data_IF_749453289476
#
_entry.id   IF_749453289476
#
_cell.length_a   1.000
_cell.length_b   1.000
_cell.length_c   1.000
_cell.angle_alpha   90.00
_cell.angle_beta   90.00
_cell.angle_gamma   90.00
#
_symmetry.space_group_name_H-M   'P 1'
#
loop_
_entity.id
_entity.type
_entity.pdbx_description
1 polymer ?
#
# COMPACT_ATOMS: atom_id res chain seq x y z
N UNK A 1 -25.69 40.43 -13.04
CA UNK A 1 -26.46 38.85 -12.69
C UNK A 1 -25.07 38.96 -11.51
N UNK A 2 -23.90 39.24 -11.15
CA UNK A 2 -23.06 39.01 -10.01
C UNK A 2 -23.81 39.53 -9.35
N UNK A 3 -23.73 40.79 -9.51
CA UNK A 3 -24.44 41.30 -8.24
C UNK A 3 -25.83 40.53 -7.44
N UNK A 4 -26.26 40.49 -8.35
CA UNK A 4 -27.75 39.78 -7.73
C UNK A 4 -27.23 38.09 -7.01
N UNK A 5 -26.39 37.57 -7.67
CA UNK A 5 -25.65 36.34 -6.62
C UNK A 5 -25.18 36.90 -6.00
N UNK A 6 -24.40 37.80 -5.10
CA UNK A 6 -23.64 38.25 -3.74
C UNK A 6 -24.60 39.04 -2.94
N UNK A 7 -25.67 39.52 -3.57
CA UNK A 7 -26.54 40.09 -2.81
C UNK A 7 -27.63 39.08 -2.26
N UNK A 8 -27.99 37.87 -3.06
CA UNK A 8 -28.80 36.84 -2.86
C UNK A 8 -28.29 35.97 -1.70
N UNK A 9 -27.07 35.32 -2.14
CA UNK A 9 -25.93 34.41 -1.31
C UNK A 9 -25.53 35.16 -0.35
N UNK A 10 -25.56 36.49 0.13
CA UNK A 10 -25.63 37.55 1.38
C UNK A 10 -26.90 37.54 2.02
N UNK A 11 -27.40 37.92 1.64
CA UNK A 11 -29.18 37.89 2.31
C UNK A 11 -29.42 36.57 2.85
N UNK A 12 -29.27 35.62 2.49
CA UNK A 12 -29.08 34.00 2.87
C UNK A 12 -28.84 33.58 4.03
N UNK A 13 -27.19 33.88 4.35
CA UNK A 13 -26.60 33.63 5.45
C UNK A 13 -26.60 34.65 6.19
N UNK A 14 -26.78 35.72 6.01
CA UNK A 14 -26.51 36.78 7.09
C UNK A 14 -28.76 36.80 7.88
N UNK A 15 -29.72 36.38 7.21
CA UNK A 15 -30.81 35.77 7.82
C UNK A 15 -30.85 34.81 8.86
N UNK A 16 -30.34 33.98 8.11
CA UNK A 16 -29.86 32.34 9.19
C UNK A 16 -29.16 32.74 10.01
N UNK A 17 -28.19 33.56 10.36
CA UNK A 17 -27.04 33.92 10.81
C UNK A 17 -27.88 34.82 12.37
N UNK A 18 -28.61 36.09 11.25
CA UNK A 18 -29.47 36.71 12.18
C UNK A 18 -31.00 36.08 13.20
N UNK A 19 -31.38 35.16 12.69
CA UNK A 19 -32.25 34.15 13.12
C UNK A 19 -31.62 33.41 14.11
N UNK A 20 -30.55 32.82 14.59
CA UNK A 20 -30.24 31.82 15.33
C UNK A 20 -29.65 32.91 16.12
N UNK A 21 -29.39 34.51 16.62
CA UNK A 21 -28.69 35.52 17.32
C UNK A 21 -29.95 35.97 17.86
N UNK A 22 -30.74 36.39 16.83
CA UNK A 22 -32.23 36.64 17.68
C UNK A 22 -32.68 35.88 18.74
N UNK A 23 -32.60 34.35 18.66
CA UNK A 23 -33.03 33.62 18.88
C UNK A 23 -32.64 33.20 20.64
N UNK A 24 -31.30 33.83 20.34
CA UNK A 24 -30.39 33.37 21.72
C UNK A 24 -30.15 34.96 22.53
N UNK A 25 -30.25 35.69 21.76
CA UNK A 25 -29.60 37.43 22.61
C UNK A 25 -31.30 38.03 21.91
N UNK A 26 -31.86 38.77 23.03
CA UNK A 26 -32.93 40.16 22.78
C UNK A 26 -32.24 40.89 22.20
N UNK A 27 -31.76 41.10 21.14
CA UNK A 27 -31.19 41.92 20.38
C UNK A 27 -32.15 42.17 18.66
N UNK A 28 -32.76 42.83 18.61
CA UNK A 28 -33.59 43.32 17.32
C UNK A 28 -32.57 43.15 16.17
N UNK A 29 -31.84 42.49 15.66
CA UNK A 29 -31.22 43.20 14.10
C UNK A 29 -31.62 43.44 13.23
N UNK A 30 -31.92 44.52 12.48
CA UNK A 30 -32.48 45.00 11.50
C UNK A 30 -32.84 43.66 10.28
N UNK A 31 -33.47 43.66 9.21
CA UNK A 31 -33.71 42.60 8.23
C UNK A 31 -32.37 42.66 7.35
N UNK A 32 -31.98 41.77 6.33
CA UNK A 32 -30.50 41.38 6.18
C UNK A 32 -30.67 41.92 4.51
N UNK A 33 -31.98 42.43 4.21
CA UNK A 33 -32.15 43.19 2.49
C UNK A 33 -31.91 45.09 3.08
N UNK A 34 -31.97 45.10 4.26
CA UNK A 34 -31.45 46.69 4.68
C UNK A 34 -30.18 46.72 5.11
N UNK A 35 -29.11 45.87 5.83
CA UNK A 35 -27.91 45.94 6.14
C UNK A 35 -27.10 45.54 4.79
N UNK A 36 -27.62 44.66 3.85
CA UNK A 36 -27.14 44.38 2.49
C UNK A 36 -26.93 45.92 1.81
N UNK A 37 -27.73 46.39 1.80
CA UNK A 37 -27.36 47.54 0.87
C UNK A 37 -26.72 48.89 1.86
N UNK A 38 -26.36 48.63 2.68
CA UNK A 38 -25.55 49.26 3.00
C UNK A 38 -23.85 49.17 3.15
N UNK A 39 -23.73 47.99 2.67
CA UNK A 39 -22.83 47.19 3.20
C UNK A 39 -22.10 46.84 1.43
N UNK A 40 -20.94 47.62 0.78
CA UNK A 40 -20.35 46.67 -0.29
C UNK A 40 -19.85 45.47 -0.20
N UNK A 41 -20.48 44.19 0.27
CA UNK A 41 -20.17 42.85 0.51
C UNK A 41 -18.73 42.75 -0.07
N UNK A 42 -18.42 43.34 -1.46
CA UNK A 42 -17.27 42.50 -2.56
C UNK A 42 -16.21 43.52 -2.42
N UNK A 43 -16.38 44.92 -1.49
CA UNK A 43 -14.91 45.26 -1.14
C UNK A 43 -14.53 45.10 0.62
N UNK A 44 -15.21 44.48 1.29
CA UNK A 44 -15.08 43.73 2.44
C UNK A 44 -14.51 42.39 2.77
N UNK A 45 -15.27 41.69 2.26
CA UNK A 45 -15.13 40.14 1.84
C UNK A 45 -13.60 39.80 1.91
N UNK A 46 -12.49 39.47 2.58
CA UNK A 46 -11.50 38.59 2.34
C UNK A 46 -11.57 37.40 1.77
N UNK A 47 -12.56 36.71 2.58
CA UNK A 47 -13.31 35.20 2.67
C UNK A 47 -14.31 35.05 2.23
N UNK A 48 -14.52 34.55 1.24
CA UNK A 48 -16.29 33.66 0.71
C UNK A 48 -16.15 32.04 0.95
N UNK A 49 -17.29 31.78 1.90
CA UNK A 49 -17.39 30.00 2.17
C UNK A 49 -18.68 29.89 1.16
N UNK A 50 -18.12 29.47 0.13
CA UNK A 50 -18.92 28.61 -0.61
C UNK A 50 -19.12 26.80 -0.43
N UNK A 51 -20.65 26.38 -0.22
CA UNK A 51 -20.57 25.36 0.33
C UNK A 51 -21.40 24.31 -0.15
N UNK A 52 -21.21 23.23 -1.22
CA UNK A 52 -22.00 22.70 -1.67
C UNK A 52 -23.14 22.13 -1.07
N UNK A 53 -24.54 22.27 -1.90
CA UNK A 53 -25.92 21.75 -1.47
C UNK A 53 -25.59 20.26 -1.07
N UNK A 54 -25.11 19.43 -2.17
CA UNK A 54 -24.76 17.95 -2.09
C UNK A 54 -23.28 17.63 -1.22
N UNK A 55 -22.92 17.77 -0.15
CA UNK A 55 -21.60 17.81 -0.20
C UNK A 55 -20.97 16.16 0.15
N UNK A 56 -21.80 15.51 0.57
CA UNK A 56 -22.02 14.36 1.51
C UNK A 56 -21.63 13.09 0.26
N UNK A 57 -22.96 12.96 -0.99
CA UNK A 57 -22.34 12.40 -1.74
C UNK A 57 -21.26 12.38 -2.49
N UNK A 58 -20.58 13.54 -2.82
CA UNK A 58 -19.23 14.39 -3.11
C UNK A 58 -18.21 13.13 -2.41
N UNK A 59 -18.49 13.46 -1.05
CA UNK A 59 -17.66 12.66 -0.33
C UNK A 59 -17.57 11.30 -0.24
N UNK A 60 -19.19 10.73 -0.34
CA UNK A 60 -18.69 9.13 -0.41
C UNK A 60 -18.49 8.39 -1.78
N UNK A 61 -18.77 9.23 -2.64
CA UNK A 61 -18.08 8.83 -4.32
C UNK A 61 -16.41 8.04 -4.58
N UNK A 62 -16.28 7.57 -5.24
CA UNK A 62 -14.95 6.75 -5.44
C UNK A 62 -13.94 7.71 -6.24
N UNK A 63 -12.99 7.58 -5.57
CA UNK A 63 -12.02 8.97 -5.32
C UNK A 63 -11.49 9.49 -6.61
N UNK A 64 -11.48 9.50 -7.83
CA UNK A 64 -11.58 9.77 -9.19
C UNK A 64 -12.82 10.73 -9.61
N UNK A 65 -14.16 9.79 -8.88
CA UNK A 65 -15.07 10.55 -9.38
C UNK A 65 -15.44 11.64 -8.28
N UNK A 66 -14.73 12.25 -7.08
CA UNK A 66 -14.95 13.11 -6.26
C UNK A 66 -14.04 14.04 -6.94
N UNK A 67 -12.64 13.78 -7.42
CA UNK A 67 -12.15 14.95 -8.03
C UNK A 67 -12.54 15.44 -9.21
N UNK A 68 -13.34 15.20 -10.00
CA UNK A 68 -13.82 15.64 -10.66
C UNK A 68 -15.06 16.60 -10.71
N UNK A 69 -15.89 15.91 -9.61
CA UNK A 69 -17.32 16.85 -8.79
C UNK A 69 -17.16 17.43 -8.59
N UNK A 70 -15.45 17.58 -7.54
CA UNK A 70 -15.15 19.15 -6.71
C UNK A 70 -14.56 19.74 -8.09
N UNK A 71 -13.63 19.12 -8.81
CA UNK A 71 -12.99 20.60 -10.21
C UNK A 71 -14.38 21.21 -10.76
N UNK A 72 -15.30 20.48 -11.38
CA UNK A 72 -16.41 21.05 -11.73
C UNK A 72 -17.32 22.06 -11.33
N UNK A 73 -17.51 21.81 -9.47
CA UNK A 73 -18.33 22.42 -8.81
C UNK A 73 -17.33 23.83 -8.52
N UNK A 74 -15.68 23.86 -8.58
CA UNK A 74 -14.85 24.65 -8.69
C UNK A 74 -14.81 25.70 -9.62
N UNK A 75 -14.97 24.95 -10.80
CA UNK A 75 -15.05 25.83 -12.05
C UNK A 75 -16.18 26.38 -12.41
N UNK A 76 -17.55 25.72 -11.82
CA UNK A 76 -18.60 26.34 -12.16
C UNK A 76 -18.48 27.67 -10.88
N UNK A 77 -18.03 28.09 -10.07
CA UNK A 77 -18.20 28.60 -9.16
C UNK A 77 -17.11 30.20 -9.86
N UNK A 78 -16.27 29.55 -10.21
CA UNK A 78 -15.23 30.58 -10.92
C UNK A 78 -15.80 31.33 -12.63
N UNK A 79 -16.58 30.23 -12.98
CA UNK A 79 -17.16 30.88 -14.52
C UNK A 79 -18.32 32.43 -13.84
N UNK A 80 -18.90 31.81 -12.55
CA UNK A 80 -20.09 33.07 -12.48
C UNK A 80 -19.04 34.02 -11.35
N UNK A 81 -18.17 34.07 -10.90
CA UNK A 81 -17.44 34.87 -10.65
C UNK A 81 -17.03 35.72 -11.39
N UNK A 82 -16.49 35.31 -12.57
CA UNK A 82 -15.26 36.22 -13.49
C UNK A 82 -13.92 36.45 -13.74
N UNK A 83 -13.63 36.84 -14.47
CA UNK A 83 -12.11 36.92 -14.56
C UNK A 83 -11.65 38.08 -14.29
N UNK A 84 -12.19 39.02 -13.49
CA UNK A 84 -11.91 39.81 -13.19
C UNK A 84 -11.33 40.11 -11.61
N UNK A 85 -11.64 38.89 -10.67
CA UNK A 85 -11.51 38.42 -9.73
C UNK A 85 -10.33 37.77 -9.19
N UNK A 86 -9.37 38.24 -8.18
CA UNK A 86 -7.65 37.50 -7.88
C UNK A 86 -8.51 36.85 -6.45
N UNK A 87 -9.51 35.95 -7.20
CA UNK A 87 -9.88 34.42 -5.77
C UNK A 87 -8.95 33.72 -5.52
N UNK A 88 -7.89 33.22 -4.75
CA UNK A 88 -7.72 31.91 -4.20
C UNK A 88 -8.53 31.01 -3.54
N UNK A 89 -8.99 30.26 -4.30
CA UNK A 89 -9.97 29.04 -3.90
C UNK A 89 -8.54 27.96 -3.42
N UNK A 90 -9.30 28.52 -1.59
CA UNK A 90 -8.56 27.80 -0.13
C UNK A 90 -9.88 26.86 -0.11
N UNK A 91 -9.11 25.76 0.52
CA UNK A 91 -10.16 24.72 0.65
C UNK A 91 -10.58 24.96 2.51
N UNK A 92 -11.77 25.31 2.44
CA UNK A 92 -12.17 25.98 4.08
C UNK A 92 -11.60 24.46 5.18
N UNK A 93 -12.06 23.31 4.72
CA UNK A 93 -11.73 22.03 5.36
C UNK A 93 -10.02 22.02 5.20
N UNK A 94 -9.02 22.52 5.90
CA UNK A 94 -7.65 21.52 6.32
C UNK A 94 -7.25 20.15 4.96
N UNK A 95 -7.71 20.01 4.17
CA UNK A 95 -7.64 18.04 3.59
C UNK A 95 -6.00 18.21 3.22
N UNK A 96 -5.31 19.08 3.61
CA UNK A 96 -4.02 19.09 2.97
C UNK A 96 -3.27 18.16 4.10
N UNK A 97 -3.54 18.69 5.18
CA UNK A 97 -3.12 17.32 6.90
C UNK A 97 -4.35 16.04 6.61
N UNK A 98 -4.93 16.46 6.14
CA UNK A 98 -6.07 15.08 5.92
C UNK A 98 -5.59 13.80 4.80
N UNK A 99 -5.00 14.83 3.77
CA UNK A 99 -4.11 13.77 2.55
C UNK A 99 -3.16 12.97 3.23
N UNK A 100 -2.35 14.16 3.71
CA UNK A 100 -0.67 13.51 4.33
C UNK A 100 -1.17 12.51 5.57
N UNK A 101 -1.85 12.57 6.36
CA UNK A 101 -2.59 11.50 7.19
C UNK A 101 -3.54 10.32 6.80
N UNK A 102 -4.06 10.61 5.57
CA UNK A 102 -4.62 9.38 5.23
C UNK A 102 -3.92 8.73 3.77
N UNK A 103 -2.72 9.30 3.74
CA UNK A 103 -1.78 8.73 2.71
C UNK A 103 -0.34 8.05 3.87
N UNK A 104 -0.22 8.43 5.15
CA UNK A 104 0.43 7.70 5.72
C UNK A 104 0.37 6.82 6.22
N UNK A 105 -1.44 6.81 6.54
CA UNK A 105 -1.88 5.00 6.82
C UNK A 105 -1.87 4.27 5.81
N UNK A 106 -2.24 5.02 4.83
CA UNK A 106 -2.26 3.83 3.36
C UNK A 106 -0.98 2.79 3.47
N UNK A 107 0.40 3.75 3.08
CA UNK A 107 1.80 3.56 3.22
C UNK A 107 2.05 2.72 4.78
N UNK A 108 1.02 2.61 5.53
CA UNK A 108 1.67 1.76 7.11
C UNK A 108 1.26 0.38 6.76
N UNK A 109 0.07 0.65 6.24
CA UNK A 109 -0.73 -1.02 6.03
C UNK A 109 0.04 -1.78 4.80
N UNK A 110 0.67 -0.77 3.71
CA UNK A 110 1.55 -1.25 2.68
C UNK A 110 2.72 -1.67 3.08
N UNK A 111 3.45 -1.27 4.26
CA UNK A 111 4.42 -1.65 5.04
C UNK A 111 4.38 -3.18 5.65
N UNK A 112 3.29 -3.03 6.57
CA UNK A 112 3.05 -4.25 7.24
C UNK A 112 2.42 -5.14 6.59
N UNK A 113 1.66 -5.17 5.09
CA UNK A 113 1.50 -6.34 4.32
C UNK A 113 2.58 -6.97 3.68
N UNK A 114 3.40 -6.09 3.04
CA UNK A 114 4.28 -6.76 2.32
C UNK A 114 5.49 -7.13 2.97
N UNK A 115 5.88 -6.33 4.24
CA UNK A 115 6.32 -7.41 5.97
C UNK A 115 6.34 -9.11 5.49
N UNK A 116 4.60 -9.19 6.02
CA UNK A 116 4.35 -10.01 6.28
C UNK A 116 4.59 -11.14 4.91
N UNK A 117 4.10 -10.40 3.81
CA UNK A 117 4.20 -11.30 2.71
C UNK A 117 5.85 -11.93 2.22
N UNK A 118 6.73 -10.92 2.68
CA UNK A 118 7.85 -11.57 2.63
C UNK A 118 8.58 -12.62 4.02
N UNK A 119 8.04 -12.66 4.79
CA UNK A 119 8.31 -13.24 5.61
C UNK A 119 7.64 -14.69 6.02
N UNK A 120 6.81 -14.90 4.96
CA UNK A 120 5.86 -15.56 4.75
C UNK A 120 6.36 -16.29 3.66
N UNK A 121 7.01 -16.29 2.44
CA UNK A 121 8.18 -16.45 1.58
C UNK A 121 9.13 -16.90 2.38
N UNK A 122 9.67 -16.75 3.39
CA UNK A 122 11.06 -16.87 3.90
C UNK A 122 10.39 -18.09 4.79
N UNK A 123 9.46 -17.98 5.48
CA UNK A 123 8.87 -19.11 6.40
C UNK A 123 8.41 -20.36 5.25
N UNK A 124 8.36 -20.25 4.48
CA UNK A 124 7.69 -21.40 3.33
C UNK A 124 9.01 -21.97 2.58
N UNK A 125 10.29 -21.17 2.22
CA UNK A 125 10.62 -21.57 1.83
C UNK A 125 12.21 -22.43 2.68
N UNK A 126 12.33 -22.09 4.16
CA UNK A 126 12.74 -22.57 5.52
C UNK A 126 12.33 -24.32 5.56
N UNK A 127 11.08 -24.07 5.59
CA UNK A 127 10.09 -24.68 5.95
C UNK A 127 9.97 -26.53 4.63
N UNK A 128 10.32 -25.81 3.56
CA UNK A 128 10.48 -26.78 2.11
C UNK A 128 11.80 -27.34 2.19
N UNK A 129 12.63 -26.93 2.65
CA UNK A 129 14.49 -26.97 2.63
C UNK A 129 14.26 -28.17 3.31
N UNK A 130 13.68 -28.05 4.77
CA UNK A 130 14.04 -29.32 5.74
C UNK A 130 13.05 -30.15 5.29
N UNK A 131 11.49 -29.87 4.97
CA UNK A 131 10.95 -31.26 4.19
C UNK A 131 11.68 -31.90 3.19
N UNK A 132 12.58 -31.72 2.25
CA UNK A 132 13.09 -31.85 1.41
C UNK A 132 14.41 -33.08 2.18
N UNK A 133 14.98 -32.47 2.96
CA UNK A 133 16.05 -32.64 3.56
C UNK A 133 15.80 -34.08 4.63
N UNK A 134 14.56 -34.21 4.92
CA UNK A 134 14.27 -34.93 5.75
C UNK A 134 13.98 -36.07 5.00
N UNK A 135 13.44 -36.29 3.87
CA UNK A 135 12.65 -37.10 2.81
C UNK A 135 13.87 -37.74 1.77
N UNK A 136 14.68 -37.07 1.50
CA UNK A 136 15.71 -37.05 0.67
C UNK A 136 15.90 -38.88 0.40
N UNK A 137 15.75 -39.55 1.51
CA UNK A 137 16.04 -41.10 1.17
C UNK A 137 15.01 -41.89 0.38
N UNK A 138 13.85 -41.16 0.27
CA UNK A 138 12.98 -41.67 0.41
C UNK A 138 12.46 -41.97 -1.26
N UNK A 139 13.02 -40.07 -1.63
CA UNK A 139 13.26 -39.65 -3.01
C UNK A 139 14.31 -40.54 -3.89
N UNK A 140 15.21 -40.92 -3.49
CA UNK A 140 16.29 -41.43 -3.73
C UNK A 140 15.72 -43.25 -4.23
N UNK A 141 15.04 -43.40 -2.97
CA UNK A 141 14.30 -44.71 -3.33
C UNK A 141 13.45 -45.16 -4.91
N UNK A 142 12.88 -44.11 -4.75
CA UNK A 142 11.57 -43.74 -5.51
C UNK A 142 12.50 -43.53 -7.04
N UNK A 143 13.99 -42.76 -7.24
CA UNK A 143 14.36 -42.87 -8.25
C UNK A 143 14.91 -44.26 -8.89
N UNK A 144 15.39 -44.60 -8.00
CA UNK A 144 15.96 -46.29 -8.08
C UNK A 144 14.74 -47.25 -8.90
N UNK A 145 13.48 -47.06 -8.75
CA UNK A 145 12.55 -48.05 -9.28
C UNK A 145 11.61 -47.14 -10.75
N UNK A 146 12.82 -46.47 -11.08
CA UNK A 146 12.56 -45.57 -12.52
C UNK A 146 11.79 -44.39 -12.33
N UNK A 147 11.30 -43.85 -11.39
CA UNK A 147 10.30 -41.94 -11.46
C UNK A 147 11.41 -41.53 -11.78
N UNK A 148 11.11 -40.47 -13.19
CA UNK A 148 12.11 -39.40 -13.82
C UNK A 148 11.93 -38.38 -12.56
N UNK A 149 13.00 -37.60 -13.20
CA UNK A 149 13.27 -36.00 -12.09
C UNK A 149 12.24 -35.22 -12.05
N UNK A 150 11.50 -35.21 -13.32
CA UNK A 150 9.91 -34.47 -13.69
C UNK A 150 8.66 -34.77 -12.68
N UNK A 151 9.03 -36.38 -12.66
CA UNK A 151 7.69 -36.92 -11.32
C UNK A 151 8.07 -36.29 -10.34
N UNK A 152 9.08 -36.97 -9.89
CA UNK A 152 9.41 -36.07 -8.39
C UNK A 152 9.31 -34.70 -8.26
N UNK A 153 9.37 -33.73 -9.12
CA UNK A 153 9.14 -32.37 -9.17
C UNK A 153 7.63 -32.17 -9.11
N UNK A 154 6.66 -33.19 -9.70
CA UNK A 154 5.10 -32.62 -9.56
C UNK A 154 4.72 -33.17 -8.22
N UNK A 155 5.76 -34.24 -8.03
CA UNK A 155 5.11 -34.92 -6.67
C UNK A 155 5.17 -33.88 -5.35
N UNK A 156 6.63 -33.35 -5.59
CA UNK A 156 6.47 -31.93 -4.69
C UNK A 156 5.82 -30.66 -5.05
N UNK A 157 5.64 -30.63 -6.01
CA UNK A 157 4.47 -29.56 -6.46
C UNK A 157 3.16 -29.79 -5.83
N UNK A 158 2.89 -30.70 -5.92
CA UNK A 158 1.33 -31.28 -4.85
C UNK A 158 1.38 -31.45 -3.73
N UNK A 159 2.10 -31.71 -3.52
CA UNK A 159 2.43 -31.41 -1.53
C UNK A 159 2.23 -29.77 -1.32
N UNK A 160 3.11 -29.12 -2.10
CA UNK A 160 3.01 -27.79 -1.50
C UNK A 160 1.77 -26.75 -1.77
N UNK A 161 1.25 -27.14 -2.91
CA UNK A 161 -0.10 -27.11 -3.35
C UNK A 161 -1.72 -27.68 -2.07
N UNK A 162 -0.91 -28.85 -2.18
CA UNK A 162 -1.62 -29.33 -1.31
C UNK A 162 -2.06 -28.93 0.45
N UNK A 163 -0.96 -27.99 0.91
CA UNK A 163 -0.90 -26.92 2.17
C UNK A 163 -1.66 -25.73 1.69
N UNK A 164 -1.07 -24.63 0.38
CA UNK A 164 -1.57 -23.75 -0.11
C UNK A 164 -2.98 -23.49 -0.78
N UNK A 165 -3.96 -24.51 -0.48
CA UNK A 165 -4.99 -23.93 -1.03
C UNK A 165 -6.14 -24.56 0.27
N UNK A 166 -5.91 -24.92 0.80
CA UNK A 166 -6.63 -24.87 2.31
C UNK A 166 -6.03 -23.81 3.25
N UNK A 167 -4.73 -23.29 3.50
CA UNK A 167 -4.63 -22.06 4.32
C UNK A 167 -4.74 -20.83 3.39
N UNK A 168 -5.00 -20.88 2.30
CA UNK A 168 -5.29 -19.64 1.42
C UNK A 168 -6.49 -19.66 1.89
N UNK A 169 -7.48 -20.46 1.82
CA UNK A 169 -8.86 -20.64 1.57
C UNK A 169 -9.21 -19.80 3.60
N UNK A 170 -8.36 -20.72 3.83
CA UNK A 170 -8.49 -20.37 5.76
C UNK A 170 -8.39 -19.00 6.29
N UNK A 171 -6.92 -18.38 5.28
CA UNK A 171 -6.60 -16.88 5.56
C UNK A 171 -7.62 -16.00 5.05
N UNK A 172 -8.08 -16.22 4.00
CA UNK A 172 -9.38 -15.42 2.83
C UNK A 172 -10.78 -15.31 4.09
N UNK A 173 -11.20 -16.81 4.60
CA UNK A 173 -12.63 -16.40 5.67
C UNK A 173 -12.00 -15.88 6.75
N UNK A 174 -10.94 -15.95 7.49
CA UNK A 174 -10.74 -15.25 8.83
C UNK A 174 -10.41 -14.01 8.40
N UNK A 175 -9.78 -13.08 7.61
CA UNK A 175 -9.71 -12.36 7.80
C UNK A 175 -10.83 -11.25 6.69
N UNK A 176 -11.59 -12.04 6.16
CA UNK A 176 -12.82 -11.60 5.94
C UNK A 176 -14.20 -11.35 7.22
N UNK A 177 -13.91 -12.24 7.62
CA UNK A 177 -14.62 -12.21 9.41
C UNK A 177 -13.79 -11.15 10.08
N UNK A 178 -12.86 -10.96 10.55
CA UNK A 178 -12.17 -9.78 11.37
C UNK A 178 -12.11 -8.93 10.43
N UNK A 179 -12.47 -8.80 9.11
CA UNK A 179 -12.85 -7.20 8.74
C UNK A 179 -14.57 -6.99 8.94
N UNK A 180 -15.12 -7.80 8.71
CA UNK A 180 -16.66 -7.23 8.99
C UNK A 180 -17.02 -7.07 10.49
N UNK A 181 -16.21 -7.85 11.32
CA UNK A 181 -15.98 -7.43 12.83
C UNK A 181 -15.55 -5.94 13.09
N UNK A 182 -14.45 -5.63 12.44
CA UNK A 182 -13.81 -4.41 12.55
C UNK A 182 -14.48 -3.24 12.06
N UNK A 183 -15.43 -3.58 10.47
CA UNK A 183 -16.04 -2.80 10.07
C UNK A 183 -17.98 -1.88 11.24
N UNK A 184 -18.12 -3.16 11.44
CA UNK A 184 -19.18 -3.05 12.65
C UNK A 184 -18.83 -2.41 14.22
N UNK A 185 -17.64 -2.38 14.29
CA UNK A 185 -16.92 -1.65 15.40
C UNK A 185 -16.83 -0.28 15.09
N UNK A 186 -15.98 0.12 14.23
CA UNK A 186 -15.49 1.23 13.44
C UNK A 186 -17.35 1.96 13.22
N UNK A 187 -18.29 1.14 12.72
CA UNK A 187 -19.66 2.12 12.36
C UNK A 187 -20.14 1.87 13.15
N UNK A 188 -19.78 1.72 14.73
CA UNK A 188 -20.60 1.62 15.93
C UNK A 188 -19.76 3.27 16.43
N UNK A 189 -18.61 3.87 16.27
CA UNK A 189 -17.84 4.93 17.01
C UNK A 189 -17.99 5.99 16.07
N UNK A 190 -17.92 5.94 14.78
CA UNK A 190 -17.77 6.90 13.70
C UNK A 190 -19.32 7.61 12.98
N UNK A 191 -20.44 6.45 13.32
CA UNK A 191 -21.61 6.92 12.40
C UNK A 191 -21.74 6.79 11.08
N UNK A 192 -20.22 6.76 10.36
CA UNK A 192 -20.05 6.69 9.10
C UNK A 192 -20.70 4.71 8.58
N UNK A 193 -21.53 4.39 8.14
CA UNK A 193 -21.54 3.28 7.04
C UNK A 193 -20.74 3.47 5.61
N UNK A 194 -19.91 2.64 5.93
CA UNK A 194 -19.06 2.12 5.01
C UNK A 194 -19.65 0.98 3.87
N UNK A 195 -19.74 1.81 2.36
CA UNK A 195 -20.44 0.90 1.47
C UNK A 195 -19.87 -0.47 1.13
N UNK A 196 -20.01 -1.89 1.85
CA UNK A 196 -19.04 -2.63 1.35
C UNK A 196 -19.26 -3.11 0.27
N UNK A 197 -20.05 -2.58 -0.97
CA UNK A 197 -19.38 -2.82 -2.17
C UNK A 197 -18.22 -2.66 -2.81
N UNK A 198 -17.46 -4.37 -2.50
CA UNK A 198 -15.99 -4.96 -2.51
C UNK A 198 -16.37 -5.39 -3.94
N UNK A 199 -15.43 -4.69 -5.05
CA UNK A 199 -15.53 -4.79 -6.06
C UNK A 199 -14.63 -6.31 -6.23
N UNK A 200 -15.21 -7.27 -7.17
CA UNK A 200 -14.06 -8.66 -7.72
C UNK A 200 -12.68 -8.86 -7.15
N UNK A 201 -12.34 -7.38 -8.06
CA UNK A 201 -10.46 -7.22 -7.55
C UNK A 201 -10.09 -7.30 -6.01
N UNK A 202 -11.13 -6.84 -4.97
CA UNK A 202 -10.94 -6.84 -3.68
C UNK A 202 -10.34 -8.58 -3.13
N UNK A 203 -11.32 -9.84 -4.09
CA UNK A 203 -11.36 -11.09 -3.48
C UNK A 203 -10.16 -11.54 -4.56
N UNK A 204 -9.89 -11.15 -5.64
CA UNK A 204 -8.88 -11.73 -6.85
C UNK A 204 -7.34 -11.45 -6.27
N UNK A 205 -7.25 -10.13 -5.63
CA UNK A 205 -6.13 -10.26 -5.66
C UNK A 205 -4.97 -10.86 -4.56
N UNK A 206 -5.81 -10.98 -3.37
CA UNK A 206 -5.02 -11.65 -1.91
C UNK A 206 -5.28 -13.41 -2.06
N UNK A 207 -6.13 -13.74 -3.13
CA UNK A 207 -6.20 -14.79 -3.58
C UNK A 207 -4.78 -15.19 -4.43
N UNK A 208 -4.59 -14.94 -5.40
CA UNK A 208 -3.64 -14.80 -6.43
C UNK A 208 -2.33 -14.52 -5.59
N UNK A 209 -2.05 -13.46 -4.59
CA UNK A 209 -1.23 -13.49 -4.02
C UNK A 209 -0.67 -14.59 -3.11
N UNK A 210 -1.55 -14.93 -2.56
CA UNK A 210 -1.95 -16.14 -1.62
C UNK A 210 -1.02 -17.27 -2.13
N UNK A 211 -1.75 -17.79 -3.18
CA UNK A 211 -1.43 -18.96 -4.09
C UNK A 211 0.37 -18.69 -4.38
N UNK A 212 0.44 -17.50 -4.90
CA UNK A 212 1.06 -17.49 -5.53
C UNK A 212 2.80 -17.58 -4.91
N UNK A 213 2.60 -16.64 -3.93
CA UNK A 213 3.67 -16.78 -3.15
C UNK A 213 3.72 -17.98 -2.54
N UNK A 214 2.96 -18.70 -1.80
CA UNK A 214 3.01 -20.28 -1.82
C UNK A 214 3.82 -21.44 -2.53
N UNK A 215 3.10 -20.98 -3.78
CA UNK A 215 3.54 -21.45 -4.66
C UNK A 215 5.26 -21.23 -5.54
N UNK A 216 5.40 -19.86 -5.86
CA UNK A 216 6.74 -19.63 -6.02
C UNK A 216 7.92 -19.78 -4.86
N UNK A 217 7.36 -19.80 -3.63
CA UNK A 217 8.23 -19.76 -2.48
C UNK A 217 8.38 -21.48 -2.57
N UNK A 218 7.39 -22.55 -2.92
CA UNK A 218 7.65 -24.04 -3.12
C UNK A 218 8.81 -24.34 -4.63
N UNK A 219 8.52 -23.66 -5.38
CA UNK A 219 9.08 -23.80 -6.80
C UNK A 219 10.87 -23.61 -6.43
N UNK A 220 10.89 -22.17 -5.76
CA UNK A 220 12.44 -22.31 -6.01
C UNK A 220 13.57 -23.07 -5.36
N UNK A 221 13.21 -23.75 -3.96
CA UNK A 221 13.97 -24.49 -3.51
C UNK A 221 13.82 -25.80 -4.36
N UNK A 222 12.58 -26.23 -4.89
CA UNK A 222 12.29 -27.48 -5.31
C UNK A 222 13.26 -27.38 -6.63
N UNK A 223 13.70 -26.53 -7.15
CA UNK A 223 14.13 -26.36 -8.58
C UNK A 223 15.95 -26.57 -7.56
N UNK A 224 16.45 -26.03 -6.82
CA UNK A 224 17.50 -25.76 -5.97
C UNK A 224 18.34 -27.45 -5.72
N UNK A 225 16.89 -27.84 -4.81
CA UNK A 225 17.37 -29.10 -4.48
C UNK A 225 17.18 -30.39 -5.51
N UNK A 226 16.88 -30.66 -6.98
CA UNK A 226 16.74 -31.25 -7.74
C UNK A 226 17.88 -31.29 -8.50
N UNK A 227 18.48 -29.85 -8.63
CA UNK A 227 19.84 -29.98 -9.45
C UNK A 227 21.32 -30.63 -8.44
N UNK A 228 20.62 -30.49 -7.06
CA UNK A 228 22.17 -31.19 -6.24
C UNK A 228 22.00 -32.31 -5.81
N UNK A 229 20.70 -32.71 -5.35
CA UNK A 229 20.42 -34.28 -4.92
C UNK A 229 20.59 -35.24 -5.78
N UNK A 230 20.79 -35.67 -6.83
CA UNK A 230 20.61 -36.28 -7.26
C UNK A 230 22.56 -36.45 -7.70
N UNK A 231 23.57 -35.81 -7.74
CA UNK A 231 24.65 -36.18 -8.37
C UNK A 231 25.51 -36.39 -6.93
N UNK A 232 25.09 -35.49 -5.73
CA UNK A 232 25.39 -35.70 -4.65
C UNK A 232 25.10 -37.30 -3.94
N UNK A 233 24.04 -37.94 -3.83
CA UNK A 233 23.15 -38.84 -2.98
C UNK A 233 23.90 -40.53 -3.84
N UNK A 234 23.99 -40.44 -5.24
CA UNK A 234 24.90 -41.06 -6.14
C UNK A 234 26.52 -40.92 -5.86
N UNK A 235 27.28 -40.28 -5.53
CA UNK A 235 28.39 -39.75 -5.08
C UNK A 235 28.87 -39.86 -3.39
N UNK A 236 28.54 -40.97 -3.36
CA UNK A 236 29.52 -41.37 -1.92
C UNK A 236 30.53 -41.60 -1.79
N UNK A 237 31.91 -40.45 -2.31
CA UNK A 237 33.01 -39.83 -2.55
C UNK A 237 32.83 -38.60 -1.93
N UNK A 238 33.74 -38.45 -0.62
CA UNK A 238 34.03 -36.87 -0.03
C UNK A 238 34.47 -35.97 -1.20
N UNK A 239 34.70 -35.23 -2.41
CA UNK A 239 34.55 -34.38 -2.91
C UNK A 239 34.49 -33.66 -3.94
N UNK A 240 32.94 -33.23 -4.10
CA UNK A 240 31.93 -32.43 -4.46
C UNK A 240 32.10 -31.24 -4.46
N UNK A 241 33.59 -30.54 -3.73
CA UNK A 241 34.07 -28.98 -3.97
C UNK A 241 35.16 -28.94 -4.73
N UNK A 242 35.33 -29.61 -5.97
CA UNK A 242 36.36 -28.87 -6.93
C UNK A 242 35.94 -28.61 -8.37
N UNK A 243 34.67 -28.53 -9.08
CA UNK A 243 34.50 -27.68 -9.94
C UNK A 243 33.53 -26.47 -9.41
N UNK A 244 33.33 -25.88 -9.01
CA UNK A 244 32.39 -24.78 -8.72
C UNK A 244 33.78 -23.67 -7.64
N UNK A 245 34.76 -24.81 -6.89
CA UNK A 245 35.58 -24.21 -6.15
C UNK A 245 36.55 -23.52 -7.14
N UNK A 246 37.08 -24.16 -8.34
CA UNK A 246 38.38 -23.53 -8.73
C UNK A 246 37.86 -22.10 -9.71
N UNK A 247 36.77 -21.73 -10.16
CA UNK A 247 36.24 -20.59 -10.05
C UNK A 247 36.32 -19.72 -8.99
N UNK A 248 35.60 -20.16 -7.85
CA UNK A 248 35.61 -19.38 -6.37
C UNK A 248 36.76 -19.19 -6.13
N UNK A 249 38.16 -20.41 -6.12
CA UNK A 249 39.38 -20.06 -5.91
C UNK A 249 40.33 -18.61 -6.37
N UNK A 250 39.47 -18.61 -7.66
CA UNK A 250 40.48 -17.39 -8.97
C UNK A 250 39.28 -16.25 -8.17
N UNK A 251 38.32 -15.86 -7.53
CA UNK A 251 38.12 -14.88 -7.04
C UNK A 251 37.97 -14.36 -5.52
N UNK A 252 38.70 -15.64 -4.35
CA UNK A 252 38.95 -15.06 -3.24
C UNK A 252 40.08 -14.87 -3.64
N UNK A 253 41.20 -15.31 -4.62
CA UNK A 253 42.33 -14.24 -4.88
C UNK A 253 42.22 -13.24 -4.99
N UNK A 254 41.22 -12.50 -5.52
CA UNK A 254 41.23 -11.10 -6.34
C UNK A 254 40.87 -10.04 -4.60
N UNK A 255 40.48 -10.87 -3.38
CA UNK A 255 39.98 -10.12 -2.56
C UNK A 255 38.73 -9.69 -2.97
N UNK A 256 37.67 -10.36 -3.66
CA UNK A 256 36.53 -10.09 -3.74
C UNK A 256 35.60 -11.12 -3.43
N UNK A 257 34.92 -10.91 -1.93
CA UNK A 257 33.48 -12.17 -1.94
C UNK A 257 32.63 -11.73 -2.90
N UNK A 258 32.05 -12.38 -4.10
CA UNK A 258 31.06 -12.78 -4.52
C UNK A 258 30.10 -11.86 -3.71
N UNK A 259 29.40 -11.83 -2.89
CA UNK A 259 27.79 -11.86 -1.49
C UNK A 259 28.94 -10.35 -0.89
N UNK A 260 29.87 -10.26 -0.55
CA UNK A 260 30.37 -8.69 -0.50
C UNK A 260 30.18 -7.59 -1.23
N UNK A 261 30.22 -8.21 -2.48
CA UNK A 261 30.29 -7.09 -3.55
C UNK A 261 29.08 -6.84 -3.80
N UNK A 262 27.96 -7.81 -3.82
CA UNK A 262 26.80 -7.61 -3.89
C UNK A 262 26.09 -6.73 -3.08
N UNK A 263 26.09 -7.43 -1.53
CA UNK A 263 25.49 -6.42 -0.66
C UNK A 263 26.39 -4.67 -0.61
N UNK A 264 27.43 -4.91 -1.15
CA UNK A 264 27.95 -3.52 -1.21
C UNK A 264 27.23 -2.21 -2.72
N UNK A 265 27.28 -2.93 -3.52
CA UNK A 265 26.09 -2.78 -4.66
C UNK A 265 25.09 -2.29 -4.33
N UNK A 266 23.84 -3.23 -3.14
CA UNK A 266 22.88 -3.09 -2.66
C UNK A 266 23.05 -1.35 -1.78
N UNK A 267 24.12 -1.35 -0.94
CA UNK A 267 24.31 -0.25 -0.03
C UNK A 267 24.33 0.98 -0.75
N UNK A 268 24.77 0.76 -2.02
CA UNK A 268 25.17 1.87 -2.86
C UNK A 268 23.83 2.23 -2.80
N UNK A 269 23.34 1.99 -4.06
CA UNK A 269 21.90 1.82 -4.56
C UNK A 269 20.12 2.38 -3.27
N UNK A 270 20.99 1.73 -2.60
CA UNK A 270 19.68 2.28 -1.42
C UNK A 270 20.46 3.18 -0.78
N UNK A 271 21.49 4.23 -0.89
CA UNK A 271 21.91 5.49 -0.80
C UNK A 271 21.56 6.33 -1.89
N UNK A 272 22.26 6.01 -2.98
CA UNK A 272 21.15 6.77 -4.45
C UNK A 272 20.19 7.16 -4.27
N UNK A 273 19.11 6.00 -3.81
CA UNK A 273 17.45 6.31 -3.99
C UNK A 273 17.49 7.28 -2.62
N UNK A 274 18.26 7.06 -1.82
CA UNK A 274 17.65 7.60 -0.33
C UNK A 274 18.16 9.24 -0.90
N UNK A 275 19.22 9.30 -1.42
CA UNK A 275 20.02 10.65 -1.29
C UNK A 275 19.37 11.42 -2.81
N UNK A 276 18.79 10.87 -3.89
CA UNK A 276 17.98 11.61 -4.64
C UNK A 276 16.62 11.49 -5.10
N UNK A 277 15.68 10.78 -3.94
CA UNK A 277 14.29 10.37 -4.40
C UNK A 277 13.52 11.19 -3.41
N UNK A 278 14.32 11.33 -1.82
CA UNK A 278 13.69 11.90 -0.51
C UNK A 278 13.77 13.47 -0.85
N UNK A 279 15.21 14.00 -1.63
CA UNK A 279 14.75 15.49 -1.85
C UNK A 279 13.81 16.23 -2.63
N UNK A 280 13.73 15.41 -3.79
CA UNK A 280 12.63 15.20 -5.02
C UNK A 280 11.15 15.26 -4.48
N UNK A 281 10.75 14.39 -3.91
CA UNK A 281 9.32 14.06 -3.05
C UNK A 281 9.16 15.39 -2.37
N UNK A 282 10.46 15.54 -1.45
CA UNK A 282 9.86 17.14 -0.59
C UNK A 282 10.00 18.09 -1.54
N UNK A 283 10.86 18.42 -2.66
CA UNK A 283 10.63 19.38 -3.84
C UNK A 283 8.99 19.56 -4.23
N UNK A 284 8.79 18.24 -5.05
CA UNK A 284 7.05 18.00 -5.62
C UNK A 284 6.08 17.98 -4.69
N UNK A 285 6.31 18.06 -3.07
CA UNK A 285 5.61 17.70 -2.26
C UNK A 285 4.78 16.31 -2.11
N UNK A 286 5.40 15.25 -3.05
CA UNK A 286 4.58 13.79 -3.21
C UNK A 286 5.23 13.34 -2.57
N UNK A 287 4.02 13.71 -0.86
CA UNK A 287 4.34 12.69 -0.09
C UNK A 287 4.01 11.48 0.07
N UNK A 288 3.50 10.55 -1.17
CA UNK A 288 3.34 8.72 -1.71
C UNK A 288 4.60 8.41 -1.39
N UNK A 289 5.66 9.28 -2.48
CA UNK A 289 6.88 8.90 -2.86
C UNK A 289 7.85 9.12 -2.27
N UNK A 290 7.65 9.85 -0.97
CA UNK A 290 8.58 10.00 0.19
C UNK A 290 8.69 8.77 0.98
N UNK A 291 6.85 8.47 1.43
CA UNK A 291 6.58 7.31 2.27
C UNK A 291 6.88 6.04 1.41
N UNK A 292 6.60 6.17 0.42
CA UNK A 292 7.35 4.73 -0.51
C UNK A 292 8.69 4.40 0.21
N UNK A 293 9.68 5.64 -0.63
CA UNK A 293 10.63 5.50 -0.56
C UNK A 293 11.21 4.73 0.81
N UNK A 294 10.75 5.60 1.89
CA UNK A 294 11.36 5.16 2.88
C UNK A 294 10.74 3.68 3.53
N UNK A 295 9.76 2.77 3.12
CA UNK A 295 8.92 2.02 3.25
C UNK A 295 10.20 1.01 2.43
N UNK A 296 10.81 1.39 1.18
CA UNK A 296 11.18 0.31 0.29
C UNK A 296 12.88 -0.04 1.33
N UNK A 297 13.01 1.10 1.81
CA UNK A 297 14.01 1.37 2.67
C UNK A 297 14.27 0.56 3.56
N UNK A 298 13.15 0.69 4.47
CA UNK A 298 13.06 -0.36 5.32
C UNK A 298 13.19 -1.79 5.27
N UNK A 299 12.13 -2.12 4.22
CA UNK A 299 12.13 -3.75 3.90
C UNK A 299 13.51 -3.96 3.02
N UNK A 300 14.04 -2.94 2.57
CA UNK A 300 15.96 -3.62 2.09
C UNK A 300 16.55 -4.29 3.29
N UNK A 301 16.82 -3.50 4.74
CA UNK A 301 17.02 -3.50 5.74
C UNK A 301 15.99 -4.71 6.61
N UNK A 302 15.16 -4.48 6.46
CA UNK A 302 14.66 -5.98 6.97
C UNK A 302 14.70 -7.23 6.15
N UNK A 303 14.97 -7.53 4.63
CA UNK A 303 15.45 -8.53 4.23
C UNK A 303 16.89 -8.90 4.31
N UNK A 304 17.21 -8.09 4.20
CA UNK A 304 19.24 -8.05 4.29
C UNK A 304 19.57 -8.32 5.94
N UNK A 305 19.03 -8.24 7.00
CA UNK A 305 19.20 -9.04 7.79
C UNK A 305 18.62 -10.42 8.28
N UNK A 306 17.29 -10.75 7.79
CA UNK A 306 16.58 -11.92 7.71
C UNK A 306 17.52 -12.96 6.52
N UNK A 307 18.12 -12.58 5.92
CA UNK A 307 19.30 -13.31 4.53
C UNK A 307 20.35 -13.89 5.85
N UNK A 308 21.07 -12.22 6.51
CA UNK A 308 21.87 -12.66 7.04
C UNK A 308 21.90 -13.92 8.26
N UNK A 309 20.70 -13.69 9.19
CA UNK A 309 20.39 -14.70 9.90
C UNK A 309 20.03 -16.42 9.71
N UNK A 310 19.84 -16.80 8.27
CA UNK A 310 19.73 -17.60 7.42
C UNK A 310 20.83 -18.20 7.23
N UNK A 311 21.68 -17.09 6.86
CA UNK A 311 23.41 -17.83 6.43
C UNK A 311 23.95 -18.11 7.90
N UNK A 312 23.94 -17.58 9.05
CA UNK A 312 24.34 -18.05 10.12
C UNK A 312 23.92 -19.58 10.64
N UNK A 313 22.63 -20.09 10.32
CA UNK A 313 21.63 -21.16 10.61
C UNK A 313 22.41 -22.61 9.71
N UNK A 314 23.08 -22.14 8.26
CA UNK A 314 23.71 -23.29 7.34
C UNK A 314 25.34 -22.91 7.99
#
# INVERSE_FOLDING_TARGET
SSALLATVLGSFCVDRYAAVVNKHSDMDLPSAASMAQSFDLTAFAMMAIVNAQERESIYKDHWSRRRHRRIAFTDAVLERLGPGYNCTVMKVINMQMSDIFLVGVEQLFLLSASSILILSFLLVYGLMVTKIDERTYEYGMLRAMGLPIHGLGILLLYSGLAFAVPATALGLGLGSALGWGLEVVVSSISGFQMDPSQGPSTWALPMVLGVGVTGVATVWPLRHALSSSLVEAISVSHTTAARASVLQQRLDNLGLSVVQTCVAVLMVLAAFVGYYVIPTAFEFRDWRLFFATLNLLLQAVLFGFAMATQAFQS
#
